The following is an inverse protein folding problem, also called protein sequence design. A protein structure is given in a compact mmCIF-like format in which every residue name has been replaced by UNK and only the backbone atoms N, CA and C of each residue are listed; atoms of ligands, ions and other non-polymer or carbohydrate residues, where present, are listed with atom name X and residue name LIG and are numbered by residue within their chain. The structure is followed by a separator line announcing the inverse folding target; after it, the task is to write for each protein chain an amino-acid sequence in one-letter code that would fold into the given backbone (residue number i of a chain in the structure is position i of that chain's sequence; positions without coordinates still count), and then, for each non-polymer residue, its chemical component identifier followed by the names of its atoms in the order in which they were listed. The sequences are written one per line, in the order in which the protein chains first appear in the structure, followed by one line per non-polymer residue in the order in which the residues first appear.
data_IF_455847544860
#
_entry.id   IF_455847544860
#
_cell.length_a   1.000
_cell.length_b   1.000
_cell.length_c   1.000
_cell.angle_alpha   90.00
_cell.angle_beta   90.00
_cell.angle_gamma   90.00
#
_symmetry.space_group_name_H-M   'P 1'
#
loop_
_entity.id
_entity.type
_entity.pdbx_description
1 polymer ?
#
# COMPACT_ATOMS: atom_id res chain seq x y z
N UNK A 1 -14.02 -24.16 -3.07
CA UNK A 1 -14.08 -22.85 -4.22
C UNK A 1 -13.53 -21.76 -3.85
N UNK A 2 -13.51 -21.10 -3.16
CA UNK A 2 -12.35 -19.92 -2.39
C UNK A 2 -10.81 -20.28 -2.65
N UNK A 3 -10.59 -21.48 -2.34
CA UNK A 3 -9.55 -21.88 -2.49
C UNK A 3 -8.39 -22.40 -3.68
N UNK A 4 -9.22 -22.75 -4.75
CA UNK A 4 -9.16 -22.80 -6.62
C UNK A 4 -8.88 -21.27 -6.86
N UNK A 5 -10.17 -20.44 -6.27
CA UNK A 5 -10.38 -18.82 -6.57
C UNK A 5 -8.88 -18.07 -6.26
N UNK A 6 -8.20 -18.02 -5.42
CA UNK A 6 -7.11 -17.48 -4.81
C UNK A 6 -5.81 -18.11 -5.44
N UNK A 7 -5.57 -19.47 -5.67
CA UNK A 7 -4.64 -20.05 -6.29
C UNK A 7 -4.42 -19.63 -7.77
N UNK A 8 -5.28 -19.31 -8.53
CA UNK A 8 -5.52 -18.55 -9.68
C UNK A 8 -4.88 -17.33 -9.57
N UNK A 9 -5.57 -16.79 -8.55
CA UNK A 9 -5.46 -15.22 -8.45
C UNK A 9 -3.53 -15.17 -7.92
N UNK A 10 -3.54 -15.70 -7.15
CA UNK A 10 -1.81 -15.79 -6.73
C UNK A 10 -1.07 -16.28 -8.18
N UNK A 11 -1.44 -17.43 -8.77
CA UNK A 11 -0.81 -17.45 -9.62
C UNK A 11 -0.30 -16.89 -10.85
N UNK A 12 -1.61 -16.12 -11.31
CA UNK A 12 -1.17 -14.13 -11.86
C UNK A 12 -0.62 -13.56 -11.40
N UNK A 13 -0.97 -13.12 -10.41
CA UNK A 13 0.10 -12.19 -9.52
C UNK A 13 1.35 -12.63 -10.05
N UNK A 14 2.12 -13.85 -9.17
CA UNK A 14 3.29 -13.78 -9.06
C UNK A 14 3.93 -14.00 -10.69
N UNK A 15 3.16 -14.22 -11.78
CA UNK A 15 3.83 -14.89 -12.81
C UNK A 15 3.49 -13.86 -13.86
N UNK A 16 2.79 -12.85 -13.46
CA UNK A 16 2.46 -11.43 -14.59
C UNK A 16 4.03 -10.34 -14.97
N UNK A 17 3.86 -10.20 -15.77
CA UNK A 17 5.25 -9.48 -16.44
C UNK A 17 4.77 -7.74 -15.65
N UNK A 18 3.61 -7.79 -15.24
CA UNK A 18 3.13 -6.40 -14.65
C UNK A 18 3.18 -6.66 -12.97
N UNK A 19 3.44 -7.44 -12.59
CA UNK A 19 4.03 -7.50 -10.86
C UNK A 19 5.63 -7.51 -11.20
N UNK A 20 6.42 -8.04 -12.10
CA UNK A 20 7.58 -7.71 -11.87
C UNK A 20 8.11 -6.24 -12.37
N UNK A 21 7.63 -5.47 -13.02
CA UNK A 21 7.50 -4.37 -13.36
C UNK A 21 7.11 -3.26 -11.93
N UNK A 22 5.87 -3.88 -11.77
CA UNK A 22 5.58 -3.17 -10.06
C UNK A 22 7.21 -3.50 -9.17
N UNK A 23 7.46 -4.52 -9.20
CA UNK A 23 8.77 -4.65 -8.04
C UNK A 23 9.60 -4.02 -8.28
N UNK A 24 10.09 -3.47 -9.75
CA UNK A 24 11.13 -2.99 -10.36
C UNK A 24 10.96 -1.34 -10.08
N UNK A 25 9.81 -0.92 -9.98
CA UNK A 25 9.21 0.37 -10.12
C UNK A 25 9.31 1.04 -8.24
N UNK A 26 9.06 -0.37 -7.96
CA UNK A 26 8.41 0.04 -6.24
C UNK A 26 10.34 0.14 -5.49
N UNK A 27 11.34 -0.67 -6.33
CA UNK A 27 12.25 -0.71 -5.90
C UNK A 27 13.58 0.47 -6.34
N UNK A 28 13.13 0.60 -7.52
CA UNK A 28 13.91 2.28 -7.78
C UNK A 28 13.21 3.20 -7.36
N UNK A 29 12.30 3.45 -7.01
CA UNK A 29 11.67 4.63 -6.32
C UNK A 29 12.07 4.58 -5.20
N UNK A 30 12.09 3.28 -4.15
CA UNK A 30 12.87 3.16 -2.74
C UNK A 30 14.53 3.69 -2.84
N UNK A 31 15.08 2.75 -3.28
CA UNK A 31 16.66 3.11 -3.49
C UNK A 31 16.86 4.93 -3.84
N UNK A 32 15.91 5.53 -4.56
CA UNK A 32 16.02 7.04 -5.04
C UNK A 32 15.24 7.79 -4.11
N UNK A 33 14.99 7.11 -3.48
CA UNK A 33 14.45 8.01 -2.18
C UNK A 33 15.43 7.93 -0.96
N UNK A 34 16.18 6.98 -0.97
CA UNK A 34 16.96 6.63 0.15
C UNK A 34 18.21 6.72 -0.01
N UNK A 35 19.13 7.03 -1.25
CA UNK A 35 19.79 7.88 -1.44
C UNK A 35 19.74 8.99 -1.39
N UNK A 36 18.55 9.96 -1.45
CA UNK A 36 18.42 11.24 -1.51
C UNK A 36 18.40 11.94 0.10
N UNK A 37 17.87 10.99 0.85
CA UNK A 37 18.04 11.31 2.76
C UNK A 37 19.30 11.01 2.98
N UNK A 38 20.28 10.33 2.49
CA UNK A 38 21.91 10.41 2.32
C UNK A 38 22.52 11.41 2.48
N UNK A 39 22.13 12.49 1.40
CA UNK A 39 22.80 13.77 0.54
C UNK A 39 21.71 14.83 1.74
N UNK A 40 20.94 14.46 2.61
CA UNK A 40 20.29 15.82 3.65
C UNK A 40 20.85 16.02 4.42
N UNK A 41 22.16 14.81 5.00
CA UNK A 41 22.60 14.64 6.44
C UNK A 41 23.96 15.38 6.01
N UNK A 42 24.44 16.58 6.69
CA UNK A 42 25.21 17.26 7.21
C UNK A 42 26.49 16.33 7.71
N UNK A 43 27.65 15.84 6.68
CA UNK A 43 28.64 15.31 7.21
C UNK A 43 29.67 15.77 7.35
N UNK A 44 29.35 17.08 8.55
CA UNK A 44 30.13 17.97 9.29
C UNK A 44 31.23 17.68 10.12
N UNK A 45 32.60 18.25 10.28
CA UNK A 45 33.23 17.65 11.80
C UNK A 45 32.21 18.26 12.84
N UNK A 46 31.44 18.86 12.95
CA UNK A 46 30.68 19.57 14.05
C UNK A 46 29.17 18.59 14.23
N UNK A 47 28.78 17.56 13.83
CA UNK A 47 28.01 16.60 13.62
C UNK A 47 28.63 15.55 14.54
N UNK A 48 27.72 15.36 15.93
CA UNK A 48 28.41 14.62 16.81
C UNK A 48 28.04 13.14 16.01
N UNK A 49 29.14 12.18 16.27
CA UNK A 49 29.06 10.79 15.29
C UNK A 49 27.87 10.20 15.80
N UNK A 50 27.11 10.13 16.76
CA UNK A 50 25.74 9.92 17.55
C UNK A 50 24.80 9.87 16.65
N UNK A 51 24.40 11.32 16.56
CA UNK A 51 23.62 11.99 15.69
C UNK A 51 23.69 11.18 14.57
N UNK A 52 24.60 11.09 14.04
CA UNK A 52 24.95 10.51 12.55
C UNK A 52 24.24 9.45 12.65
N UNK A 53 24.58 8.19 13.26
CA UNK A 53 24.36 7.20 13.36
C UNK A 53 22.86 6.86 14.00
N UNK A 54 21.90 7.82 14.54
CA UNK A 54 20.75 7.69 14.79
C UNK A 54 20.21 7.86 13.79
N UNK A 55 20.37 9.00 12.59
CA UNK A 55 19.67 9.65 11.70
C UNK A 55 20.05 8.98 10.29
N UNK A 56 21.38 7.99 10.20
CA UNK A 56 21.90 7.32 9.06
C UNK A 56 21.52 5.41 9.51
N UNK A 57 20.68 4.90 10.27
CA UNK A 57 20.77 3.36 10.79
C UNK A 57 19.83 3.00 9.65
N UNK A 58 19.72 1.54 9.19
CA UNK A 58 18.88 0.97 8.14
C UNK A 58 17.48 0.63 8.94
N UNK A 59 16.92 0.68 9.90
CA UNK A 59 15.23 1.08 10.51
C UNK A 59 14.49 2.55 10.11
N UNK A 60 15.60 3.65 10.71
CA UNK A 60 14.88 4.70 9.93
C UNK A 60 15.44 4.84 8.81
N UNK A 61 16.04 4.85 7.91
CA UNK A 61 16.19 5.10 6.32
C UNK A 61 15.14 4.11 5.76
N UNK A 62 14.76 2.67 6.22
CA UNK A 62 13.71 2.28 5.45
C UNK A 62 11.96 3.17 5.98
N UNK A 63 12.34 3.95 7.00
CA UNK A 63 10.66 4.49 7.55
C UNK A 63 10.55 6.00 6.87
N UNK A 64 11.65 6.39 6.87
CA UNK A 64 11.97 7.88 6.12
C UNK A 64 11.80 7.76 4.61
N UNK A 65 12.07 6.52 4.01
CA UNK A 65 12.24 6.04 2.62
C UNK A 65 10.41 6.10 2.08
N UNK A 66 9.74 5.41 3.70
CA UNK A 66 8.03 5.11 3.56
C UNK A 66 7.10 6.52 3.46
N UNK A 67 7.56 7.40 4.26
CA UNK A 67 7.27 8.57 4.77
C UNK A 67 7.48 9.67 5.82
N UNK A 68 8.83 10.11 5.20
CA UNK A 68 9.32 11.21 5.64
C UNK A 68 9.15 12.03 4.01
N UNK A 69 8.84 14.10 4.68
CA UNK A 69 8.13 14.78 4.18
C UNK A 69 8.74 14.41 2.68
N UNK A 70 10.06 14.36 2.09
CA UNK A 70 10.86 14.07 0.86
C UNK A 70 10.52 12.98 0.10
N UNK A 71 9.05 11.94 1.23
CA UNK A 71 8.98 10.95 0.90
C UNK A 71 7.94 10.45 -0.67
N UNK A 72 8.12 10.72 -1.69
CA UNK A 72 6.98 10.61 -2.84
C UNK A 72 6.21 9.23 -2.69
N UNK A 73 6.99 8.27 -2.06
CA UNK A 73 6.54 6.84 -1.92
C UNK A 73 5.22 6.80 -1.88
N UNK A 74 4.13 7.48 -0.93
CA UNK A 74 2.95 7.60 -0.76
C UNK A 74 2.02 8.05 -1.96
N UNK A 75 2.70 8.78 -2.88
CA UNK A 75 1.77 8.96 -4.32
C UNK A 75 2.18 7.87 -5.04
N UNK A 76 3.26 7.40 -5.34
CA UNK A 76 3.44 5.58 -6.21
C UNK A 76 3.40 4.43 -5.81
N UNK A 77 2.79 4.40 -4.20
CA UNK A 77 2.27 2.89 -3.75
C UNK A 77 1.13 2.33 -4.35
N UNK A 78 0.16 3.29 -4.38
CA UNK A 78 -1.13 3.24 -4.86
C UNK A 78 -0.61 2.60 -6.46
N UNK A 79 -0.67 3.36 -7.53
CA UNK A 79 0.00 3.60 -8.76
C UNK A 79 0.44 1.41 -9.00
N UNK A 80 1.65 1.32 -7.80
CA UNK A 80 2.14 -0.14 -8.15
C UNK A 80 1.45 -1.30 -7.26
N UNK A 81 0.28 -0.94 -6.44
CA UNK A 81 -0.66 -2.18 -5.88
C UNK A 81 -1.38 -2.39 -7.15
N UNK A 82 -2.29 -0.94 -7.89
CA UNK A 82 -3.14 -1.22 -8.88
C UNK A 82 -2.48 -1.71 -9.95
N UNK A 83 -0.96 -1.54 -10.73
CA UNK A 83 -0.37 -2.49 -11.72
C UNK A 83 -0.24 -4.20 -11.27
N UNK A 84 -0.20 -3.96 -9.77
CA UNK A 84 -0.48 -5.95 -9.86
C UNK A 84 -1.94 -6.53 -9.53
N UNK A 85 -2.84 -5.38 -9.54
CA UNK A 85 -4.15 -6.11 -8.95
C UNK A 85 -5.01 -5.88 -9.48
N UNK A 86 -4.87 -4.38 -10.00
CA UNK A 86 -5.84 -3.27 -10.60
C UNK A 86 -6.74 -3.72 -11.68
N UNK A 87 -6.40 -4.94 -12.46
CA UNK A 87 -6.82 -5.19 -13.95
C UNK A 87 -7.65 -6.84 -13.52
N UNK A 88 -7.57 -7.34 -12.51
CA UNK A 88 -7.83 -8.47 -12.26
C UNK A 88 -9.50 -8.43 -12.65
N UNK A 89 -10.42 -7.83 -12.73
CA UNK A 89 -11.69 -8.13 -12.64
C UNK A 89 -11.78 -7.74 -14.20
N UNK A 90 -11.22 -7.02 -15.19
CA UNK A 90 -11.52 -6.91 -16.27
C UNK A 90 -10.99 -7.62 -17.02
N UNK A 91 -9.68 -8.59 -16.41
CA UNK A 91 -9.63 -10.24 -16.99
C UNK A 91 -10.34 -11.06 -16.99
N UNK A 92 -10.84 -10.97 -16.22
CA UNK A 92 -12.23 -12.05 -16.11
C UNK A 92 -13.47 -12.26 -17.03
N UNK A 93 -13.73 -10.72 -17.14
CA UNK A 93 -14.66 -9.94 -18.25
C UNK A 93 -14.17 -10.37 -19.46
N UNK A 94 -13.42 -10.08 -19.59
CA UNK A 94 -12.30 -10.54 -21.36
C UNK A 94 -12.56 -11.57 -21.74
N UNK A 95 -11.75 -12.66 -20.80
CA UNK A 95 -11.68 -14.00 -21.05
C UNK A 95 -12.85 -15.08 -21.24
N UNK A 96 -13.53 -13.99 -20.44
CA UNK A 96 -14.96 -15.26 -20.46
C UNK A 96 -14.99 -15.88 -19.07
N UNK A 97 -14.08 -15.89 -18.19
CA UNK A 97 -14.12 -16.53 -16.89
C UNK A 97 -15.13 -16.13 -16.12
N UNK A 98 -15.57 -15.13 -16.00
CA UNK A 98 -16.24 -14.69 -15.74
C UNK A 98 -17.95 -15.32 -15.38
N UNK A 99 -18.16 -15.62 -17.09
CA UNK A 99 -19.17 -15.67 -17.51
C UNK A 99 -19.52 -17.49 -16.99
N UNK A 100 -18.03 -17.93 -17.59
CA UNK A 100 -18.43 -20.03 -17.22
C UNK A 100 -18.58 -19.70 -15.82
N UNK A 101 -17.66 -19.02 -14.47
CA UNK A 101 -17.90 -19.10 -13.17
C UNK A 101 -19.55 -18.89 -12.72
N UNK A 102 -20.21 -17.60 -13.54
CA UNK A 102 -21.78 -17.97 -13.20
C UNK A 102 -22.64 -18.92 -13.32
N UNK A 103 -22.14 -19.38 -14.46
CA UNK A 103 -23.32 -20.54 -14.66
C UNK A 103 -23.23 -21.82 -13.96
N UNK A 104 -22.17 -21.90 -12.98
CA UNK A 104 -22.11 -22.63 -12.07
C UNK A 104 -22.56 -22.23 -10.74
N UNK A 105 -22.38 -20.93 -10.02
CA UNK A 105 -22.47 -20.40 -8.83
C UNK A 105 -23.00 -18.62 -9.15
N UNK A 106 -23.70 -18.37 -7.97
CA UNK A 106 -24.21 -17.10 -8.30
C UNK A 106 -23.38 -15.51 -8.34
N UNK A 107 -23.72 -15.04 -8.57
CA UNK A 107 -22.94 -13.41 -8.73
C UNK A 107 -22.37 -13.06 -7.11
N UNK A 108 -23.56 -13.36 -6.31
CA UNK A 108 -23.01 -12.62 -4.83
C UNK A 108 -21.84 -13.76 -4.36
N UNK A 109 -21.55 -15.24 -4.83
CA UNK A 109 -20.57 -16.09 -4.44
C UNK A 109 -19.39 -15.39 -4.91
N UNK A 110 -19.43 -15.54 -6.10
CA UNK A 110 -18.35 -14.46 -7.42
C UNK A 110 -17.74 -13.49 -7.21
N UNK A 111 -18.19 -12.59 -6.24
CA UNK A 111 -17.57 -11.25 -5.86
C UNK A 111 -17.09 -11.32 -4.91
N UNK A 112 -17.85 -12.06 -3.65
CA UNK A 112 -17.06 -12.66 -2.30
C UNK A 112 -15.64 -13.24 -2.49
N UNK A 113 -15.71 -14.22 -3.41
CA UNK A 113 -14.49 -15.21 -3.66
C UNK A 113 -13.49 -14.27 -4.17
N UNK A 114 -13.71 -13.26 -5.35
CA UNK A 114 -12.75 -12.16 -5.94
C UNK A 114 -12.06 -11.46 -4.82
N UNK A 115 -13.34 -10.95 -3.89
CA UNK A 115 -12.38 -9.73 -3.00
C UNK A 115 -11.58 -10.22 -2.14
N UNK A 116 -12.53 -11.47 -1.54
CA UNK A 116 -11.24 -12.32 -0.42
C UNK A 116 -9.71 -12.88 -0.83
N UNK A 117 -9.70 -13.36 -2.77
CA UNK A 117 -9.08 -13.33 -3.10
C UNK A 117 -7.79 -12.71 -3.88
N UNK A 118 -8.07 -11.18 -4.04
CA UNK A 118 -7.52 -9.65 -4.46
C UNK A 118 -6.85 -9.48 -3.36
N UNK A 119 -7.70 -9.15 -1.84
CA UNK A 119 -7.22 -8.73 -0.29
C UNK A 119 -5.89 -9.73 -0.62
N UNK A 120 -6.27 -10.92 -0.44
CA UNK A 120 -5.09 -12.01 0.51
C UNK A 120 -3.50 -11.52 -0.61
N UNK A 121 -3.83 -11.58 -2.17
CA UNK A 121 -2.79 -11.19 -2.89
C UNK A 121 -2.01 -10.56 -2.59
N UNK A 122 -2.97 -9.24 -2.85
CA UNK A 122 -2.20 -7.81 -2.41
C UNK A 122 -1.89 -7.85 -1.16
N UNK A 123 -2.15 -8.03 0.02
CA UNK A 123 -1.37 -8.40 0.90
C UNK A 123 -0.06 -9.08 0.74
N UNK A 124 -0.11 -10.23 0.63
CA UNK A 124 1.10 -10.92 0.54
C UNK A 124 2.34 -10.24 -0.40
N UNK A 125 1.97 -10.19 -1.96
CA UNK A 125 2.79 -9.41 -2.61
C UNK A 125 3.45 -7.88 -2.04
N UNK A 126 2.31 -6.87 -1.68
CA UNK A 126 3.18 -5.88 -1.42
C UNK A 126 3.98 -6.30 0.11
N UNK A 127 3.50 -6.99 1.24
CA UNK A 127 4.17 -7.52 2.37
C UNK A 127 5.95 -8.08 1.89
N UNK A 128 5.96 -9.13 0.59
CA UNK A 128 7.05 -8.89 0.26
C UNK A 128 8.10 -8.02 -0.25
N UNK A 129 7.19 -6.96 -0.96
CA UNK A 129 8.17 -6.10 -1.35
C UNK A 129 8.57 -5.18 -0.52
N UNK A 130 7.78 -4.94 0.96
CA UNK A 130 8.52 -4.39 2.27
C UNK A 130 9.47 -4.81 2.46
N UNK A 131 9.45 -5.97 2.82
CA UNK A 131 10.53 -7.14 3.37
C UNK A 131 11.73 -6.56 2.74
N UNK A 132 11.87 -7.01 1.00
CA UNK A 132 12.61 -6.96 0.25
C UNK A 132 13.30 -5.24 0.75
N UNK A 133 12.69 -3.98 0.65
CA UNK A 133 13.17 -3.00 1.38
C UNK A 133 13.81 -2.88 2.40
N UNK A 134 13.41 -3.43 3.22
CA UNK A 134 13.85 -3.55 4.57
C UNK A 134 15.41 -3.84 4.70
N UNK A 135 15.13 -5.53 3.89
CA UNK A 135 16.35 -6.26 3.79
C UNK A 135 17.61 -4.84 2.58
N UNK A 136 17.50 -4.48 2.05
CA UNK A 136 18.21 -3.91 1.22
C UNK A 136 18.44 -2.38 1.78
N UNK A 137 17.45 -2.11 3.08
CA UNK A 137 17.73 -0.57 4.22
C UNK A 137 18.83 -1.01 5.16
N UNK A 138 18.90 -2.30 5.61
CA UNK A 138 19.76 -3.43 6.58
C UNK A 138 20.81 -3.38 5.75
N UNK A 139 21.00 -3.83 4.41
CA UNK A 139 22.52 -4.20 4.06
C UNK A 139 23.27 -2.51 3.59
N UNK A 140 22.72 -1.44 2.90
CA UNK A 140 23.52 -0.66 2.62
C UNK A 140 23.57 0.26 3.91
N UNK A 141 22.72 0.50 4.93
CA UNK A 141 22.98 1.51 6.10
C UNK A 141 23.96 0.67 7.10
N UNK A 142 24.15 1.55 7.93
CA UNK A 142 25.45 1.01 9.45
C UNK A 142 24.10 -0.01 10.30
N UNK A 143 24.48 -0.89 10.86
CA UNK A 143 23.57 -1.57 12.00
C UNK A 143 23.75 -0.46 13.41
N UNK A 144 22.76 0.24 13.23
CA UNK A 144 22.40 0.80 15.13
C UNK A 144 21.28 0.78 15.56
N UNK A 145 21.22 0.57 16.69
CA UNK A 145 20.03 0.32 17.45
C UNK A 145 19.54 1.88 17.87
N UNK A 146 18.45 2.61 17.56
CA UNK A 146 18.31 3.82 18.07
C UNK A 146 17.91 3.88 19.92
N UNK A 147 18.38 4.85 19.97
CA UNK A 147 18.51 4.94 21.56
C UNK A 147 17.68 6.30 21.57
N UNK A 148 17.87 7.53 20.84
CA UNK A 148 17.52 8.45 21.41
C UNK A 148 15.58 8.95 20.66
N UNK A 149 15.17 9.31 21.44
CA UNK A 149 13.94 10.03 21.31
C UNK A 149 13.31 10.62 20.30
N UNK A 150 14.63 11.91 20.00
CA UNK A 150 14.56 12.79 19.14
C UNK A 150 14.18 12.38 17.60
N UNK A 151 15.17 11.41 17.44
CA UNK A 151 15.41 10.99 15.95
C UNK A 151 14.34 9.53 15.64
N UNK A 152 13.51 9.25 16.70
CA UNK A 152 12.36 8.42 16.78
C UNK A 152 10.98 8.75 15.55
N UNK A 153 10.41 8.28 14.83
CA UNK A 153 9.21 7.82 14.26
C UNK A 153 8.16 8.34 15.61
N UNK A 154 7.30 9.19 15.46
CA UNK A 154 6.43 9.94 16.29
C UNK A 154 5.29 9.01 16.34
N UNK A 155 4.61 7.59 15.10
CA UNK A 155 3.50 7.02 15.45
C UNK A 155 4.48 5.67 16.29
N UNK A 156 3.66 5.26 16.95
CA UNK A 156 3.71 4.51 18.04
C UNK A 156 5.64 4.21 18.39
N UNK A 157 5.83 5.46 18.84
CA UNK A 157 7.26 5.51 19.35
C UNK A 157 7.92 4.50 20.08
N UNK A 158 6.70 3.92 21.41
CA UNK A 158 7.33 3.46 22.36
C UNK A 158 7.78 1.80 21.59
N UNK A 159 6.99 1.24 20.72
CA UNK A 159 7.49 0.36 20.21
C UNK A 159 8.90 -0.03 19.69
N UNK A 160 8.70 0.95 18.79
CA UNK A 160 10.60 1.73 17.77
C UNK A 160 11.82 1.52 18.89
N UNK A 161 11.42 2.07 20.40
CA UNK A 161 12.21 2.05 21.30
C UNK A 161 12.54 0.98 21.89
N UNK A 162 11.81 0.21 21.89
CA UNK A 162 11.91 -0.97 22.96
C UNK A 162 12.23 -1.69 21.43
N UNK A 163 12.03 -2.22 20.59
CA UNK A 163 11.65 -3.52 19.89
C UNK A 163 11.68 -3.13 18.36
N UNK A 164 12.41 -2.11 17.84
CA UNK A 164 12.71 -1.97 16.01
C UNK A 164 12.21 -2.69 14.89
N UNK A 165 12.50 -4.29 15.37
CA UNK A 165 12.03 -4.73 14.31
C UNK A 165 10.80 -5.34 14.34
N UNK A 166 10.09 -5.47 15.20
CA UNK A 166 8.76 -5.57 15.85
C UNK A 166 7.87 -4.10 15.00
N UNK A 167 8.39 -3.42 15.03
CA UNK A 167 7.60 -1.60 14.44
C UNK A 167 7.95 -2.07 13.05
N UNK A 168 9.26 -2.47 12.46
CA UNK A 168 9.02 -2.62 11.34
C UNK A 168 8.00 -3.50 10.27
N UNK A 169 8.28 -4.75 11.14
CA UNK A 169 6.62 -6.10 10.67
C UNK A 169 5.19 -5.24 10.94
N UNK A 170 5.47 -3.68 11.96
CA UNK A 170 4.04 -3.83 11.98
C UNK A 170 3.51 -2.35 10.80
N UNK A 171 4.51 -1.79 10.70
CA UNK A 171 4.88 -0.79 9.68
C UNK A 171 4.29 -1.60 8.29
N UNK A 172 5.22 -2.97 7.99
CA UNK A 172 5.01 -3.60 7.19
C UNK A 172 3.33 -4.11 6.79
N UNK A 173 2.72 -4.55 8.03
CA UNK A 173 1.57 -5.06 8.43
C UNK A 173 0.36 -3.87 7.55
N UNK A 174 0.40 -2.95 8.18
CA UNK A 174 -0.41 -1.82 7.92
C UNK A 174 -0.30 -1.07 6.42
N UNK A 175 0.76 -1.15 5.57
CA UNK A 175 1.29 -0.91 4.88
C UNK A 175 0.66 -2.10 3.68
N UNK A 176 0.78 -3.34 3.64
CA UNK A 176 -0.46 -4.21 3.45
C UNK A 176 -1.77 -4.59 3.31
N UNK A 177 -2.17 -4.01 4.87
CA UNK A 177 -3.42 -3.79 4.68
C UNK A 177 -4.12 -2.23 3.80
N UNK A 178 -3.78 -1.42 3.37
CA UNK A 178 -3.61 0.02 2.80
C UNK A 178 -3.45 -1.02 1.90
N UNK A 179 -2.80 -1.39 1.15
CA UNK A 179 -2.86 -2.35 -0.43
C UNK A 179 -4.12 -2.98 -0.02
N UNK A 180 -5.14 -3.86 0.64
CA UNK A 180 -6.12 -4.29 0.30
C UNK A 180 -7.09 -3.60 0.23
N UNK A 181 -7.07 -2.23 1.02
CA UNK A 181 -8.13 -1.25 0.70
C UNK A 181 -7.69 -0.37 -0.87
N UNK A 182 -6.82 -0.03 -1.16
CA UNK A 182 -6.47 0.16 -2.86
C UNK A 182 -7.29 -0.88 -3.64
N UNK A 183 -6.63 -2.03 -3.73
CA UNK A 183 -7.06 -3.16 -4.55
C UNK A 183 -8.54 -3.74 -4.56
N UNK A 184 -9.64 -3.39 -3.08
CA UNK A 184 -10.73 -3.58 -3.44
C UNK A 184 -11.45 -1.90 -3.98
N UNK A 185 -10.97 -1.15 -3.73
CA UNK A 185 -11.43 0.01 -4.35
C UNK A 185 -11.15 0.13 -6.37
N UNK A 186 -10.09 -0.68 -6.26
CA UNK A 186 -9.64 -0.94 -7.71
C UNK A 186 -10.84 -1.46 -8.37
N UNK A 187 -10.94 -2.73 -7.65
CA UNK A 187 -12.06 -3.56 -7.93
C UNK A 187 -13.48 -3.32 -8.21
N UNK A 188 -13.90 -2.47 -7.35
CA UNK A 188 -15.07 -1.52 -7.55
C UNK A 188 -15.49 -0.89 -8.52
N UNK A 189 -14.43 -0.02 -8.81
CA UNK A 189 -14.52 0.97 -10.35
C UNK A 189 -14.63 -0.45 -11.09
N UNK A 190 -13.84 -1.22 -11.49
CA UNK A 190 -13.70 -1.48 -12.43
C UNK A 190 -15.22 -2.44 -13.16
N UNK A 191 -15.85 -2.21 -12.19
CA UNK A 191 -17.33 -2.96 -12.71
C UNK A 191 -17.81 -1.64 -13.88
N UNK A 192 -17.51 -0.82 -13.48
CA UNK A 192 -17.78 0.31 -14.61
C UNK A 192 -17.12 0.46 -15.79
N UNK A 193 -15.80 0.04 -16.44
CA UNK A 193 -14.93 0.06 -16.61
C UNK A 193 -14.65 -0.90 -17.92
N UNK A 194 -14.21 -0.30 -19.18
CA UNK A 194 -13.94 -1.79 -20.57
C UNK A 194 -12.53 -2.06 -20.60
N UNK A 195 -11.61 -0.95 -19.93
CA UNK A 195 -9.82 -0.79 -20.61
C UNK A 195 -9.57 -1.49 -19.32
N UNK A 196 -8.30 -2.62 -19.38
CA UNK A 196 -7.38 -2.60 -18.41
C UNK A 196 -6.53 -1.59 -17.99
N UNK A 197 -6.29 -0.54 -18.75
CA UNK A 197 -5.49 0.29 -18.46
C UNK A 197 -6.29 1.65 -17.68
N UNK A 198 -7.84 1.72 -17.65
CA UNK A 198 -8.49 2.49 -16.90
C UNK A 198 -8.94 1.74 -15.49
N UNK A 199 -8.72 0.50 -15.41
CA UNK A 199 -9.04 0.20 -14.12
C UNK A 199 -7.30 0.22 -13.12
N UNK A 200 -6.34 1.24 -14.02
CA UNK A 200 -5.24 1.20 -13.00
C UNK A 200 -5.53 2.98 -12.90
N UNK A 201 -5.39 3.42 -14.17
CA UNK A 201 -5.69 4.80 -13.89
C UNK A 201 -6.33 5.70 -12.99
N UNK A 202 -7.29 5.15 -13.38
CA UNK A 202 -9.00 5.68 -12.53
C UNK A 202 -8.94 5.69 -11.00
N UNK A 203 -8.53 4.64 -10.63
CA UNK A 203 -8.58 4.63 -8.83
C UNK A 203 -7.76 5.58 -8.44
N UNK A 204 -6.38 5.49 -9.35
CA UNK A 204 -5.06 6.03 -8.98
C UNK A 204 -4.90 7.51 -9.14
N UNK A 205 -5.76 8.03 -9.99
CA UNK A 205 -6.30 9.18 -10.46
C UNK A 205 -7.47 10.69 -9.03
N UNK A 206 -8.47 9.15 -8.92
CA UNK A 206 -8.84 9.46 -7.91
C UNK A 206 -8.34 9.34 -6.39
N UNK A 207 -7.48 8.86 -5.88
CA UNK A 207 -6.70 8.36 -5.35
C UNK A 207 -6.04 9.71 -5.01
N UNK A 208 -5.39 10.27 -5.64
CA UNK A 208 -4.61 11.54 -6.01
C UNK A 208 -5.58 12.91 -5.58
N UNK A 209 -6.66 13.15 -6.66
CA UNK A 209 -7.44 14.18 -6.21
C UNK A 209 -7.81 14.34 -4.72
N UNK A 210 -8.49 13.16 -4.34
CA UNK A 210 -9.30 13.19 -2.80
C UNK A 210 -8.05 13.30 -2.10
N UNK A 211 -6.59 12.90 -1.64
CA UNK A 211 -5.35 13.28 -1.53
C UNK A 211 -4.93 14.37 -1.32
N UNK A 212 -5.11 15.25 -2.39
CA UNK A 212 -4.08 16.13 -2.79
C UNK A 212 -5.19 17.40 -2.28
N UNK A 213 -6.95 17.10 -2.84
CA UNK A 213 -7.91 18.11 -2.52
C UNK A 213 -7.95 18.46 -0.69
N UNK A 214 -8.28 16.94 0.04
CA UNK A 214 -8.09 17.08 1.78
C UNK A 214 -6.62 18.12 1.90
N UNK A 215 -5.79 17.58 1.32
CA UNK A 215 -4.27 18.54 1.60
C UNK A 215 -4.49 20.00 1.83
N UNK A 216 -5.17 20.24 0.78
CA UNK A 216 -5.14 22.04 0.36
C UNK A 216 -6.29 22.66 1.89
N UNK A 217 -7.42 21.36 2.80
CA UNK A 217 -8.09 21.92 3.62
C UNK A 217 -7.52 21.99 5.56
N UNK A 218 -6.68 22.63 5.40
CA UNK A 218 -6.28 23.30 6.69
C UNK A 218 -6.88 21.84 7.85
N UNK A 219 -8.21 21.69 8.17
CA UNK A 219 -9.19 21.17 9.20
C UNK A 219 -9.18 19.49 8.97
N UNK A 220 -8.64 19.05 8.02
CA UNK A 220 -8.69 17.53 6.85
C UNK A 220 -7.79 17.19 6.53
N UNK A 221 -6.63 18.13 6.27
CA UNK A 221 -5.50 17.31 5.61
C UNK A 221 -4.96 16.24 6.66
N UNK A 222 -5.31 16.26 7.53
CA UNK A 222 -4.65 14.82 8.64
C UNK A 222 -5.60 13.32 8.20
N UNK A 223 -6.92 13.78 7.64
CA UNK A 223 -7.07 12.69 7.00
C UNK A 223 -6.90 12.16 5.76
N UNK A 224 -6.36 12.98 5.19
CA UNK A 224 -6.39 13.08 3.39
C UNK A 224 -5.19 11.35 3.05
N UNK A 225 -5.83 10.45 2.53
CA UNK A 225 -5.23 9.09 1.65
C UNK A 225 -3.71 9.25 1.78
N UNK A 226 -3.16 10.16 1.28
CA UNK A 226 -2.21 10.50 1.09
C UNK A 226 -0.91 10.47 1.84
N UNK A 227 -1.83 11.34 3.15
CA UNK A 227 -0.71 11.46 4.80
C UNK A 227 -1.20 10.13 5.10
N UNK A 228 -2.20 9.32 5.26
CA UNK A 228 -2.51 7.95 5.81
C UNK A 228 -1.59 7.13 5.28
N UNK A 229 -0.83 7.52 3.62
CA UNK A 229 -0.21 6.26 3.33
C UNK A 229 1.38 7.08 3.27
N UNK A 230 1.78 7.11 4.41
CA UNK A 230 3.46 7.22 4.72
C UNK A 230 3.52 8.32 5.70
N UNK A 231 3.17 9.64 5.47
CA UNK A 231 3.37 10.65 6.19
C UNK A 231 3.17 10.45 7.57
N UNK A 232 2.16 9.93 8.46
CA UNK A 232 1.76 9.33 9.54
C UNK A 232 2.83 9.04 10.16
N UNK A 233 4.11 8.17 9.68
CA UNK A 233 5.25 7.99 10.56
C UNK A 233 5.62 8.74 11.01
N UNK A 234 5.84 10.16 10.96
CA UNK A 234 6.61 10.99 11.29
C UNK A 234 6.39 12.56 12.22
N UNK A 235 4.63 11.79 12.17
CA UNK A 235 3.61 13.34 12.39
C UNK A 235 3.15 12.61 13.86
N UNK A 236 2.93 13.61 14.67
CA UNK A 236 2.53 13.86 15.98
C UNK A 236 0.81 13.47 16.26
N UNK A 237 0.01 13.84 15.25
CA UNK A 237 -1.84 13.76 15.02
C UNK A 237 -1.98 12.32 15.57
N UNK A 238 -1.82 11.10 15.47
CA UNK A 238 -2.18 9.91 15.78
C UNK A 238 -1.58 9.23 16.85
N UNK A 239 -2.98 8.40 17.45
CA UNK A 239 -2.63 7.52 18.71
C UNK A 239 -2.34 5.67 17.65
N UNK A 240 -1.53 5.15 18.28
CA UNK A 240 -1.24 3.46 17.64
C UNK A 240 -2.66 3.16 16.67
N UNK A 241 -3.75 3.14 17.43
CA UNK A 241 -4.98 2.82 16.72
C UNK A 241 -5.84 3.62 15.51
N UNK A 242 -5.27 4.66 15.46
CA UNK A 242 -6.47 5.18 14.51
C UNK A 242 -6.17 5.12 13.18
N UNK A 243 -4.83 4.65 12.88
CA UNK A 243 -4.55 4.17 11.17
C UNK A 243 -5.07 3.18 10.79
N UNK A 244 -5.50 1.98 12.21
CA UNK A 244 -5.71 0.75 12.03
C UNK A 244 -7.43 1.01 11.28
N UNK A 245 -7.64 1.96 12.10
CA UNK A 245 -9.14 2.34 12.58
C UNK A 245 -9.79 2.97 10.92
N UNK A 246 -9.17 3.72 10.74
CA UNK A 246 -9.35 4.76 9.32
C UNK A 246 -9.22 3.63 8.31
N UNK A 247 -8.59 3.05 8.21
CA UNK A 247 -8.22 2.10 7.12
C UNK A 247 -9.38 0.84 7.31
N UNK A 248 -9.46 0.65 8.34
CA UNK A 248 -10.70 -0.62 8.07
C UNK A 248 -12.10 0.31 7.87
N UNK A 249 -12.43 1.06 8.42
CA UNK A 249 -13.57 1.98 7.69
C UNK A 249 -13.71 1.84 6.57
N UNK A 250 -12.39 2.36 5.58
CA UNK A 250 -12.45 2.21 4.22
C UNK A 250 -12.61 1.05 3.66
N UNK A 251 -11.99 0.49 4.12
CA UNK A 251 -12.32 -1.05 3.69
C UNK A 251 -13.29 -1.55 3.45
N UNK A 252 -14.23 -1.41 4.95
CA UNK A 252 -15.78 -1.85 4.64
C UNK A 252 -16.48 -1.03 3.91
N UNK A 253 -16.43 0.25 3.31
CA UNK A 253 -16.86 0.91 2.80
C UNK A 253 -16.28 0.49 0.84
N UNK A 254 -15.01 0.03 0.77
CA UNK A 254 -15.00 -0.52 -0.22
C UNK A 254 -15.40 -1.58 -0.48
N UNK A 255 -15.26 -2.73 -0.01
CA UNK A 255 -16.52 -3.89 0.11
C UNK A 255 -17.84 -3.58 -0.18
N UNK A 256 -18.43 -2.45 0.49
CA UNK A 256 -19.64 -2.32 0.34
C UNK A 256 -19.95 -1.68 -1.39
N UNK A 257 -19.32 -0.42 -1.60
CA UNK A 257 -19.55 -0.52 -2.54
C UNK A 257 -19.33 -0.96 -3.97
N UNK A 258 -18.60 -1.73 -3.80
CA UNK A 258 -17.86 -3.44 -4.30
C UNK A 258 -19.66 -4.02 -4.94
N UNK A 259 -19.90 -4.35 -3.90
CA UNK A 259 -20.96 -5.41 -4.16
C UNK A 259 -22.34 -4.75 -4.51
N UNK A 260 -22.39 -3.37 -3.87
CA UNK A 260 -23.53 -2.35 -4.43
C UNK A 260 -23.53 -2.20 -6.12
N UNK A 261 -22.42 -2.27 -6.70
CA UNK A 261 -21.71 -1.44 -8.26
C UNK A 261 -21.77 -2.59 -8.62
N UNK A 262 -21.60 -3.88 -8.25
CA UNK A 262 -21.54 -5.02 -8.99
C UNK A 262 -23.00 -5.87 -9.09
N UNK A 263 -24.07 -5.53 -8.36
CA UNK A 263 -25.29 -5.64 -8.42
C UNK A 263 -25.93 -5.34 -9.33
N UNK A 264 -25.80 -4.09 -9.40
CA UNK A 264 -26.50 -3.21 -10.31
C UNK A 264 -26.06 -3.70 -11.67
N UNK A 265 -25.31 -4.46 -12.59
CA UNK A 265 -24.86 -4.88 -13.25
C UNK A 265 -25.60 -5.97 -13.78
N UNK A 266 -25.93 -7.10 -12.37
CA UNK A 266 -26.84 -8.01 -12.83
C UNK A 266 -28.45 -8.11 -12.76
N UNK A 267 -28.40 -7.13 -11.98
CA UNK A 267 -30.21 -7.17 -11.56
C UNK A 267 -30.74 -6.15 -13.11
N UNK A 268 -29.95 -5.25 -13.75
CA UNK A 268 -30.31 -4.94 -14.51
C UNK A 268 -30.52 -5.17 -15.88
N UNK A 269 -29.88 -6.51 -16.04
CA UNK A 269 -29.49 -7.28 -17.44
C UNK A 269 -30.16 -8.70 -17.25
N UNK A 270 -31.41 -8.76 -16.79
CA UNK A 270 -32.55 -9.87 -16.31
C UNK A 270 -33.91 -9.19 -17.37
#
# INVERSE_FOLDING_TARGET
MVNSFFKIELKRAFFRWKTFIAFIIFMAVFIHISYLDKLDIPNTPTYLKYFFLENHNGFISYLKAMGFVNSYMAIVFPIIILLVVGDSLIEDVKTGFLQFYLTRTDWKNYIRSKTIAVSLVSFMVTFIFQVCAFIYSMITHPFYIPRNIDAAPSYARGLYMLNPYLYILLICIIFSLISIVIALFAIALSNRLKNSSQAILIPWILYLILGIGLNCIDSIYSFSPVFMCGPFIFERFYSGWEIILYWSVILFLSIYLGFKLFSKNFVFNK
#
